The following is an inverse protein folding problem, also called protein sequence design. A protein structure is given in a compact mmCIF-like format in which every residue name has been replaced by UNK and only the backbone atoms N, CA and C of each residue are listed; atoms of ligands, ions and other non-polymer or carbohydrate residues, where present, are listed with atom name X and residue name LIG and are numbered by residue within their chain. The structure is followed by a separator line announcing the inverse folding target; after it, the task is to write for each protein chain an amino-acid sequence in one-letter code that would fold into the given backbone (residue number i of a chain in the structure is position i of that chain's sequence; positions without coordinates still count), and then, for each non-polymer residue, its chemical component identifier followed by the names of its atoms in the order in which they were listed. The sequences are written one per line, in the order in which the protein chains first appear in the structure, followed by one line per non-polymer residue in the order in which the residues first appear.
data_IF_634599117183
#
_entry.id   IF_634599117183
#
_cell.length_a   1.000
_cell.length_b   1.000
_cell.length_c   1.000
_cell.angle_alpha   90.00
_cell.angle_beta   90.00
_cell.angle_gamma   90.00
#
_symmetry.space_group_name_H-M   'P 1'
#
loop_
_entity.id
_entity.type
_entity.pdbx_description
1 polymer ?
#
# COMPACT_ATOMS: atom_id res chain seq x y z
N UNK A 1 -15.58 22.51 10.52
CA UNK A 1 -15.12 23.85 11.03
C UNK A 1 -14.76 24.66 8.95
N UNK A 2 -14.98 25.86 8.91
CA UNK A 2 -14.36 25.96 8.16
C UNK A 2 -12.70 26.57 7.50
N UNK A 3 -12.42 26.53 6.30
CA UNK A 3 -10.86 26.62 6.23
C UNK A 3 -9.86 27.44 6.79
N UNK A 4 -8.95 27.67 7.42
CA UNK A 4 -8.09 28.79 7.71
C UNK A 4 -7.65 29.82 6.64
N UNK A 5 -7.94 29.73 5.30
CA UNK A 5 -7.62 30.60 4.66
C UNK A 5 -8.91 31.29 4.56
N UNK A 6 -9.69 30.70 4.58
CA UNK A 6 -11.82 30.92 4.25
C UNK A 6 -11.61 32.28 5.58
N UNK A 7 -11.26 31.52 6.59
CA UNK A 7 -11.45 32.22 8.15
C UNK A 7 -10.74 33.46 8.08
N UNK A 8 -9.27 33.47 7.49
CA UNK A 8 -8.69 34.73 7.75
C UNK A 8 -8.83 35.68 6.91
N UNK A 9 -9.14 35.61 5.36
CA UNK A 9 -10.38 36.26 4.66
C UNK A 9 -11.42 37.36 5.38
N UNK A 10 -11.99 36.44 5.99
CA UNK A 10 -13.52 37.24 6.55
C UNK A 10 -12.75 37.90 8.18
N UNK A 11 -11.60 37.40 8.93
CA UNK A 11 -10.99 38.01 9.67
C UNK A 11 -10.10 39.47 9.42
N UNK A 12 -9.31 39.45 8.44
CA UNK A 12 -8.98 40.54 7.60
C UNK A 12 -9.81 41.71 7.12
N UNK A 13 -10.71 41.48 6.89
CA UNK A 13 -11.96 41.80 5.99
C UNK A 13 -12.84 42.99 6.97
N UNK A 14 -12.02 42.57 8.53
CA UNK A 14 -12.69 43.00 9.56
C UNK A 14 -11.78 44.15 9.95
N UNK A 15 -10.40 45.11 9.64
CA UNK A 15 -9.75 45.34 9.95
C UNK A 15 -9.33 45.68 8.71
N UNK A 16 -9.82 47.57 8.86
CA UNK A 16 -9.88 48.50 7.30
C UNK A 16 -8.19 48.53 7.53
N UNK A 17 -6.87 48.80 8.19
CA UNK A 17 -5.54 48.42 7.87
C UNK A 17 -5.58 48.03 6.71
N UNK A 18 -5.93 46.67 6.61
CA UNK A 18 -5.74 45.71 5.49
C UNK A 18 -6.18 45.52 4.46
N UNK A 19 -7.85 46.77 4.13
CA UNK A 19 -8.90 46.50 2.75
C UNK A 19 -8.26 47.52 2.24
N UNK A 20 -8.20 47.58 0.86
CA UNK A 20 -7.59 48.51 -0.69
C UNK A 20 -9.24 49.41 -0.62
N UNK A 21 -8.60 50.17 -1.40
CA UNK A 21 -9.79 51.42 -2.19
C UNK A 21 -11.18 50.23 -2.58
N UNK A 22 -10.68 49.30 -3.32
CA UNK A 22 -11.72 48.38 -4.05
C UNK A 22 -12.54 47.28 -3.16
N UNK A 23 -11.92 47.97 -2.09
CA UNK A 23 -12.20 46.73 -1.10
C UNK A 23 -11.97 45.44 -0.58
N UNK A 24 -10.74 44.88 -1.79
CA UNK A 24 -9.72 43.74 -1.73
C UNK A 24 -8.43 43.65 -0.32
N UNK A 25 -8.19 42.78 -0.07
CA UNK A 25 -7.15 42.95 0.95
C UNK A 25 -5.81 42.65 0.42
N UNK A 26 -5.44 43.56 1.14
CA UNK A 26 -4.21 44.11 0.49
C UNK A 26 -2.80 43.05 1.02
N UNK A 27 -3.00 41.78 0.84
CA UNK A 27 -1.99 40.57 0.38
C UNK A 27 -0.76 40.74 1.06
N UNK A 28 0.31 42.16 0.42
CA UNK A 28 1.28 42.57 0.83
C UNK A 28 1.85 43.00 1.71
N UNK A 29 0.74 43.85 2.35
CA UNK A 29 0.76 44.42 3.32
C UNK A 29 0.79 43.84 4.65
N UNK A 30 -0.39 42.78 4.74
CA UNK A 30 -0.54 41.92 5.42
C UNK A 30 1.07 40.59 5.80
N UNK A 31 1.54 40.70 4.52
CA UNK A 31 2.80 39.92 4.70
C UNK A 31 4.23 40.70 4.58
N UNK A 32 3.82 42.26 4.51
CA UNK A 32 5.15 43.05 5.16
C UNK A 32 5.27 43.54 6.40
N UNK A 33 3.64 43.33 7.26
CA UNK A 33 3.66 43.21 8.75
C UNK A 33 4.08 42.43 9.56
N UNK A 34 3.60 41.22 8.92
CA UNK A 34 4.30 40.38 9.38
C UNK A 34 5.85 39.30 9.62
N UNK A 35 6.49 40.51 8.51
CA UNK A 35 7.97 39.86 8.27
C UNK A 35 8.56 40.92 9.29
N UNK A 36 7.79 41.96 9.43
CA UNK A 36 8.52 43.15 10.43
C UNK A 36 8.04 42.66 11.79
N UNK A 37 7.72 42.05 12.34
CA UNK A 37 6.79 41.67 13.62
C UNK A 37 5.95 42.46 14.42
N UNK A 38 5.24 43.16 13.17
CA UNK A 38 4.23 44.28 13.71
C UNK A 38 3.48 44.25 14.63
N UNK A 39 3.71 45.06 15.75
CA UNK A 39 3.13 44.95 17.28
C UNK A 39 1.20 45.04 16.85
N UNK A 40 1.02 45.76 16.04
CA UNK A 40 -0.69 45.92 15.74
C UNK A 40 -1.35 44.42 15.08
N UNK A 41 -0.46 43.91 14.21
CA UNK A 41 -0.76 42.57 13.65
C UNK A 41 -0.81 41.32 14.94
N UNK A 42 0.31 41.46 15.29
CA UNK A 42 0.45 40.47 16.59
C UNK A 42 -0.32 40.43 17.37
N UNK A 43 -1.17 41.64 18.04
CA UNK A 43 -2.02 41.89 19.15
C UNK A 43 -3.44 41.49 18.28
N UNK A 44 -3.41 41.56 17.42
CA UNK A 44 -5.21 41.51 16.23
C UNK A 44 -4.97 40.08 16.28
N UNK A 45 -3.83 39.19 16.06
CA UNK A 45 -4.00 37.86 15.79
C UNK A 45 -4.16 37.36 17.35
N UNK A 46 -3.55 37.48 18.40
CA UNK A 46 -3.38 37.36 20.13
C UNK A 46 -4.90 37.38 20.45
N UNK A 47 -5.57 38.23 19.72
CA UNK A 47 -7.43 38.39 20.48
C UNK A 47 -8.34 36.93 19.72
N UNK A 48 -7.77 36.41 18.49
CA UNK A 48 -8.46 35.37 18.05
C UNK A 48 -8.03 33.85 18.26
N UNK A 49 -8.74 33.05 19.39
CA UNK A 49 -8.62 32.31 19.74
C UNK A 49 -7.82 30.82 18.38
N UNK A 50 -8.40 31.14 16.77
CA UNK A 50 -8.25 30.54 16.04
C UNK A 50 -6.34 30.95 15.49
N UNK A 51 -6.34 32.00 15.56
CA UNK A 51 -4.95 32.67 14.83
C UNK A 51 -3.69 32.18 16.20
N UNK A 52 -4.39 31.96 17.32
CA UNK A 52 -3.59 31.76 18.50
C UNK A 52 -2.84 30.14 18.50
N UNK A 53 -4.26 29.43 17.66
CA UNK A 53 -3.53 27.89 17.95
C UNK A 53 -2.66 27.62 16.32
N UNK A 54 -2.79 28.42 15.48
CA UNK A 54 -2.33 27.97 13.81
C UNK A 54 -0.69 28.96 13.90
N UNK A 55 -0.55 29.81 14.67
CA UNK A 55 0.31 30.94 14.24
C UNK A 55 0.90 31.34 15.63
N UNK A 56 0.66 31.12 16.66
CA UNK A 56 1.42 31.36 18.05
C UNK A 56 1.65 30.18 18.90
N UNK A 57 2.68 30.02 19.95
CA UNK A 57 3.05 29.51 20.20
C UNK A 57 3.34 29.79 21.76
N UNK A 58 3.17 28.98 22.82
CA UNK A 58 3.28 29.45 24.20
C UNK A 58 4.43 28.33 24.64
N UNK A 59 5.49 29.00 25.23
CA UNK A 59 6.83 28.64 25.92
C UNK A 59 6.90 29.60 26.93
N UNK A 60 6.61 27.92 28.40
CA UNK A 60 6.29 28.70 29.57
C UNK A 60 5.32 30.39 29.74
N UNK A 61 5.93 31.13 29.96
CA UNK A 61 5.18 32.47 30.25
C UNK A 61 5.03 33.15 28.53
N UNK A 62 6.24 32.95 27.84
CA UNK A 62 6.32 33.68 26.66
C UNK A 62 5.55 33.15 25.61
N UNK A 63 4.82 34.08 24.51
CA UNK A 63 4.35 33.95 23.11
C UNK A 63 5.10 34.32 22.13
N UNK A 64 5.06 32.86 21.48
CA UNK A 64 6.27 33.17 19.87
C UNK A 64 5.19 33.37 19.31
N UNK A 65 5.18 34.23 18.11
CA UNK A 65 4.69 34.88 16.83
C UNK A 65 5.41 33.95 15.64
N UNK A 66 4.80 32.42 14.96
CA UNK A 66 5.52 32.20 14.23
C UNK A 66 5.24 32.19 13.04
N UNK A 67 5.87 33.70 12.39
CA UNK A 67 5.84 34.74 11.36
C UNK A 67 6.19 34.06 9.92
N UNK A 68 6.95 32.82 10.05
CA UNK A 68 6.71 32.54 8.73
C UNK A 68 5.89 31.16 8.11
N UNK A 69 5.40 30.28 9.34
CA UNK A 69 3.82 29.75 9.42
C UNK A 69 3.19 30.68 8.71
N UNK A 70 2.93 31.92 9.31
CA UNK A 70 1.49 32.85 9.11
C UNK A 70 2.21 33.36 7.80
N UNK A 71 3.23 33.57 7.15
CA UNK A 71 3.72 34.30 5.99
C UNK A 71 3.15 33.34 4.47
N UNK A 72 3.54 32.16 5.08
CA UNK A 72 3.50 30.70 4.28
C UNK A 72 1.96 30.68 4.02
N UNK A 73 0.62 30.77 5.11
CA UNK A 73 -0.46 30.61 4.90
C UNK A 73 -1.05 31.84 3.89
N UNK A 74 -0.94 33.18 4.19
CA UNK A 74 -1.02 34.14 2.91
C UNK A 74 -0.57 34.23 2.10
N UNK A 75 0.38 33.95 1.97
CA UNK A 75 1.05 33.46 0.28
C UNK A 75 1.06 32.34 -0.25
N UNK A 76 0.03 31.42 0.11
CA UNK A 76 -0.82 30.52 -0.14
C UNK A 76 -1.35 30.88 -1.57
N UNK A 77 -1.39 30.00 -2.48
CA UNK A 77 -2.04 30.06 -3.34
C UNK A 77 -3.88 30.31 -3.51
N UNK A 78 -4.37 29.51 -2.23
CA UNK A 78 -5.39 29.65 -1.58
C UNK A 78 -6.08 31.02 -1.18
N UNK A 79 -5.15 31.84 -0.88
CA UNK A 79 -5.31 33.35 -0.77
C UNK A 79 -5.41 33.89 -2.29
N UNK A 80 -4.72 33.23 -3.46
CA UNK A 80 -4.54 34.03 -4.66
C UNK A 80 -5.52 32.77 -5.40
N UNK A 81 -6.37 31.92 -5.04
CA UNK A 81 -6.90 30.67 -6.50
C UNK A 81 -6.37 29.44 -6.04
N UNK A 82 -5.63 28.89 -6.03
CA UNK A 82 -4.97 27.03 -6.61
C UNK A 82 -3.98 26.39 -5.80
N UNK A 83 -4.19 26.54 -4.47
CA UNK A 83 -2.76 25.40 -4.29
C UNK A 83 -3.36 25.03 -2.66
N UNK A 84 -2.76 23.53 -2.29
CA UNK A 84 -3.35 23.03 -1.36
C UNK A 84 -2.03 22.68 -0.57
N UNK A 85 -0.85 23.00 -0.76
CA UNK A 85 0.16 22.42 -0.63
C UNK A 85 1.20 23.86 0.20
N UNK A 86 2.14 23.17 1.26
CA UNK A 86 2.56 24.57 2.00
C UNK A 86 4.21 24.76 1.07
N UNK A 87 4.03 24.30 0.15
CA UNK A 87 4.96 23.75 -1.38
C UNK A 87 4.47 24.68 -2.38
N UNK A 88 5.08 25.86 -3.29
CA UNK A 88 5.08 26.63 -4.62
C UNK A 88 4.63 25.13 -5.79
N UNK A 89 3.67 25.33 -6.37
CA UNK A 89 3.31 24.60 -7.49
C UNK A 89 4.28 24.26 -8.64
N UNK A 90 5.61 24.12 -8.54
CA UNK A 90 6.66 24.17 -9.51
C UNK A 90 7.68 23.53 -8.63
N UNK A 91 7.85 22.24 -9.32
CA UNK A 91 9.06 21.23 -9.01
C UNK A 91 10.29 21.67 -9.36
N UNK A 92 11.02 21.95 -7.72
CA UNK A 92 11.78 22.44 -7.76
C UNK A 92 12.49 21.69 -6.50
N UNK A 93 14.19 22.29 -5.52
CA UNK A 93 14.67 22.61 -4.55
C UNK A 93 14.63 23.68 -3.66
N UNK A 94 13.65 23.72 -2.46
CA UNK A 94 13.66 24.27 -1.59
C UNK A 94 14.19 24.06 -0.86
N UNK A 95 14.36 24.91 0.49
CA UNK A 95 14.77 24.87 1.55
C UNK A 95 13.51 24.84 2.79
N UNK A 96 13.34 24.34 3.98
CA UNK A 96 12.52 23.87 4.99
C UNK A 96 12.17 25.71 5.57
N UNK A 97 12.67 26.54 5.43
CA UNK A 97 12.44 27.87 5.93
C UNK A 97 11.68 28.49 4.80
N UNK A 98 12.00 28.12 3.79
CA UNK A 98 11.73 29.40 2.50
C UNK A 98 11.08 28.61 1.29
N UNK A 99 10.29 29.49 0.59
CA UNK A 99 10.27 29.02 -1.05
C UNK A 99 11.39 29.65 -2.25
N UNK A 100 12.04 30.36 -1.42
CA UNK A 100 13.31 30.76 -2.52
C UNK A 100 14.41 30.30 -2.80
N UNK A 101 14.56 29.70 -4.75
CA UNK A 101 15.86 29.15 -4.61
C UNK A 101 17.09 29.02 -3.87
N UNK A 102 17.67 28.05 -4.06
CA UNK A 102 18.54 27.89 -3.16
C UNK A 102 20.21 28.25 -3.74
N UNK A 103 20.61 29.07 -2.55
CA UNK A 103 21.65 29.80 -2.84
C UNK A 103 22.60 29.31 -1.11
N UNK A 104 23.11 28.32 -0.62
CA UNK A 104 23.98 28.02 0.32
C UNK A 104 23.01 27.41 1.87
N UNK A 105 22.39 26.38 1.76
CA UNK A 105 21.58 25.91 3.09
C UNK A 105 22.09 24.16 2.66
N UNK A 106 22.68 23.47 3.71
CA UNK A 106 22.76 22.18 4.21
C UNK A 106 21.87 21.15 3.76
N UNK A 107 20.08 21.66 3.82
CA UNK A 107 18.64 21.13 3.62
C UNK A 107 18.28 21.40 2.81
N UNK A 108 18.21 20.66 1.32
CA UNK A 108 17.47 20.48 0.19
C UNK A 108 16.05 19.64 0.62
N UNK A 109 15.07 19.82 0.01
CA UNK A 109 13.94 19.20 -0.11
C UNK A 109 13.59 19.37 -1.81
N UNK A 110 13.23 18.38 -2.20
CA UNK A 110 12.56 17.61 -3.58
C UNK A 110 11.09 18.21 -3.06
N UNK A 111 10.73 19.62 -3.88
CA UNK A 111 9.37 19.88 -3.60
C UNK A 111 8.29 19.12 -4.82
N UNK A 112 7.22 18.17 -3.93
CA UNK A 112 6.24 18.03 -4.96
C UNK A 112 4.88 18.89 -4.61
N UNK A 113 4.41 19.39 -5.21
CA UNK A 113 2.90 20.13 -5.06
C UNK A 113 2.21 19.39 -4.25
N UNK A 114 1.89 18.31 -3.64
CA UNK A 114 1.38 17.51 -3.14
C UNK A 114 1.90 16.84 -2.14
N UNK A 115 3.20 16.75 -1.50
CA UNK A 115 4.10 15.67 -0.65
C UNK A 115 3.10 15.77 0.78
N UNK A 116 2.75 16.94 1.19
CA UNK A 116 1.58 17.39 2.75
C UNK A 116 0.68 16.81 2.68
N UNK A 117 0.07 16.79 1.76
CA UNK A 117 -1.64 17.28 1.43
C UNK A 117 -2.35 15.65 2.17
N UNK A 118 -3.83 15.93 2.61
CA UNK A 118 -4.32 14.51 2.86
C UNK A 118 -5.51 14.97 2.03
N UNK A 119 -6.40 14.01 1.07
CA UNK A 119 -7.66 14.35 0.22
C UNK A 119 -8.73 14.20 1.09
N UNK A 120 -9.14 15.38 1.84
CA UNK A 120 -10.98 14.84 1.79
C UNK A 120 -12.08 14.89 0.67
N UNK A 121 -11.95 13.67 0.08
CA UNK A 121 -12.71 13.04 -0.91
C UNK A 121 -13.92 11.75 -0.56
N UNK A 122 -14.72 12.05 -1.30
CA UNK A 122 -15.99 11.01 -0.86
C UNK A 122 -15.63 9.56 -2.03
N UNK A 123 -16.21 8.89 -1.51
CA UNK A 123 -16.17 7.64 -1.96
C UNK A 123 -17.54 7.46 -3.21
N UNK A 124 -18.19 7.61 -3.24
CA UNK A 124 -19.04 7.84 -4.18
C UNK A 124 -19.13 9.12 -4.73
N UNK A 125 -20.16 9.12 -5.94
CA UNK A 125 -20.95 10.28 -6.24
C UNK A 125 -21.97 10.91 -5.80
N UNK A 126 -22.57 10.40 -5.36
CA UNK A 126 -23.42 10.56 -4.35
C UNK A 126 -23.39 10.97 -3.16
N UNK A 127 -21.98 10.64 -2.33
CA UNK A 127 -21.72 11.68 -1.39
C UNK A 127 -20.71 13.24 -1.68
N UNK A 128 -20.03 12.70 -3.04
CA UNK A 128 -19.69 14.24 -3.76
C UNK A 128 -20.60 15.09 -3.92
N UNK A 129 -22.15 14.47 -4.36
CA UNK A 129 -22.83 15.69 -4.50
C UNK A 129 -23.56 15.81 -3.73
N UNK A 130 -23.53 14.68 -2.79
CA UNK A 130 -24.87 14.80 -1.17
C UNK A 130 -23.91 16.25 -0.67
N UNK A 131 -22.94 16.10 -0.45
CA UNK A 131 -21.82 17.06 0.32
C UNK A 131 -21.47 18.22 -0.29
N UNK A 132 -21.97 18.60 -1.20
CA UNK A 132 -21.33 19.97 -2.10
C UNK A 132 -19.85 19.89 -1.86
N UNK A 133 -19.30 18.76 -1.48
CA UNK A 133 -17.90 18.74 -1.12
C UNK A 133 -17.01 18.23 -2.60
N UNK A 134 -16.27 19.87 -3.05
CA UNK A 134 -15.28 19.41 -4.39
C UNK A 134 -14.46 18.79 -3.53
N UNK A 135 -13.81 17.69 -4.16
CA UNK A 135 -12.43 17.14 -3.50
C UNK A 135 -11.07 17.92 -2.88
N UNK A 136 -10.82 18.04 -1.42
CA UNK A 136 -10.15 19.17 -1.45
C UNK A 136 -9.34 18.31 -0.55
N UNK A 137 -8.06 19.16 -1.10
CA UNK A 137 -6.96 18.91 -0.45
C UNK A 137 -6.70 19.91 0.70
N UNK A 138 -6.10 18.86 1.76
CA UNK A 138 -5.81 19.63 2.99
C UNK A 138 -4.27 19.47 3.62
N UNK A 139 -3.93 20.71 3.53
CA UNK A 139 -2.27 20.47 3.78
C UNK A 139 -2.25 20.59 5.74
N UNK A 140 -1.06 19.70 5.94
CA UNK A 140 -0.56 18.95 7.17
C UNK A 140 -0.32 20.54 8.46
N UNK A 141 0.13 21.26 7.41
CA UNK A 141 0.27 22.04 8.48
C UNK A 141 -1.45 23.71 9.25
N UNK A 142 -1.40 23.35 7.77
CA UNK A 142 -2.17 24.87 7.68
C UNK A 142 -3.92 24.40 8.13
N UNK A 143 -4.14 23.13 8.36
CA UNK A 143 -5.63 22.16 8.66
C UNK A 143 -5.17 21.25 9.88
N UNK A 144 -4.40 21.17 10.42
CA UNK A 144 -3.67 20.47 11.59
C UNK A 144 -5.39 19.87 12.37
N UNK A 145 -6.17 21.10 12.66
CA UNK A 145 -7.49 20.62 13.55
C UNK A 145 -8.67 19.51 12.25
N UNK A 146 -8.53 20.10 10.87
CA UNK A 146 -9.59 19.40 9.94
C UNK A 146 -9.12 18.00 9.54
N UNK A 147 -7.63 17.85 9.51
CA UNK A 147 -7.07 16.36 9.33
C UNK A 147 -6.92 15.99 11.07
N UNK A 148 -6.72 16.25 11.91
CA UNK A 148 -7.13 15.25 13.21
C UNK A 148 -8.56 14.94 13.34
N UNK A 149 -9.57 15.63 13.15
CA UNK A 149 -10.98 15.64 13.14
C UNK A 149 -11.21 14.34 12.13
N UNK A 150 -10.76 14.29 10.50
CA UNK A 150 -10.97 13.42 9.40
C UNK A 150 -10.32 11.89 10.01
N UNK A 151 -8.59 12.37 10.69
CA UNK A 151 -8.00 10.85 11.27
C UNK A 151 -8.30 10.45 12.42
N UNK A 152 -9.47 11.19 13.28
CA UNK A 152 -9.92 10.50 14.68
C UNK A 152 -10.83 9.15 14.56
N UNK A 153 -10.65 8.36 15.53
CA UNK A 153 -11.65 7.49 15.24
C UNK A 153 -13.05 7.72 15.60
N UNK A 154 -13.82 7.65 14.74
CA UNK A 154 -14.95 7.42 14.49
C UNK A 154 -16.05 6.61 15.23
N UNK A 155 -17.54 6.70 15.87
CA UNK A 155 -18.13 6.02 16.52
C UNK A 155 -19.34 5.51 15.40
N UNK A 156 -18.80 4.23 15.50
CA UNK A 156 -20.21 3.18 14.12
C UNK A 156 -21.57 3.21 15.18
N UNK A 157 -22.49 3.34 14.21
CA UNK A 157 -23.70 3.02 14.66
C UNK A 157 -24.68 2.12 13.85
N UNK A 158 -25.85 1.84 14.16
CA UNK A 158 -26.68 0.82 13.34
C UNK A 158 -25.87 -0.44 13.41
N UNK A 159 -25.87 -0.80 14.61
CA UNK A 159 -24.98 -2.48 14.49
C UNK A 159 -26.27 -3.18 14.18
N UNK A 160 -26.30 -4.49 13.04
CA UNK A 160 -26.78 -5.24 12.52
C UNK A 160 -26.05 -6.67 12.97
N UNK A 161 -26.50 -7.76 13.15
CA UNK A 161 -25.42 -9.32 13.12
C UNK A 161 -26.69 -10.26 12.38
N UNK A 162 -25.96 -10.75 11.16
CA UNK A 162 -26.58 -11.39 10.27
C UNK A 162 -26.20 -13.13 10.67
N UNK A 163 -27.12 -14.49 11.12
CA UNK A 163 -27.07 -15.19 11.00
C UNK A 163 -27.79 -16.36 9.95
N UNK A 164 -27.16 -17.81 9.67
CA UNK A 164 -27.34 -17.98 8.88
C UNK A 164 -27.68 -19.30 9.29
N UNK A 165 -28.94 -19.81 9.35
CA UNK A 165 -29.88 -20.61 10.21
C UNK A 165 -30.87 -21.27 9.18
N UNK A 166 -30.44 -22.83 9.18
CA UNK A 166 -31.16 -23.35 8.45
C UNK A 166 -31.93 -22.74 6.33
N UNK A 167 -30.52 -22.02 5.84
CA UNK A 167 -30.80 -21.63 4.56
C UNK A 167 -31.20 -20.61 4.47
N UNK A 168 -31.24 -19.62 5.71
CA UNK A 168 -32.51 -18.85 5.72
C UNK A 168 -31.54 -17.28 6.41
N UNK A 169 -31.14 -16.37 6.25
CA UNK A 169 -30.50 -15.43 6.78
C UNK A 169 -31.75 -15.04 7.58
N UNK A 170 -31.09 -14.94 9.37
CA UNK A 170 -31.85 -14.16 10.00
C UNK A 170 -30.78 -12.77 10.68
N UNK A 171 -31.45 -11.69 10.62
CA UNK A 171 -31.26 -10.34 11.27
C UNK A 171 -31.47 -10.26 12.75
N UNK A 172 -30.00 -9.75 13.78
CA UNK A 172 -30.24 -10.05 15.08
C UNK A 172 -29.65 -9.10 15.45
N UNK A 173 -30.18 -7.75 17.03
CA UNK A 173 -29.06 -7.21 17.14
C UNK A 173 -28.00 -7.28 18.16
N UNK A 174 -26.68 -7.68 18.08
CA UNK A 174 -26.07 -7.65 18.66
C UNK A 174 -25.73 -7.08 20.16
N UNK A 175 -25.91 -7.93 21.09
CA UNK A 175 -25.54 -7.14 22.59
C UNK A 175 -23.97 -7.06 22.92
N UNK A 176 -22.70 -7.52 22.06
CA UNK A 176 -21.27 -6.60 21.83
C UNK A 176 -20.41 -7.64 20.86
N UNK A 177 -19.61 -6.77 20.28
CA UNK A 177 -18.86 -7.50 19.51
C UNK A 177 -17.83 -7.56 20.70
N UNK A 178 -17.65 -9.83 20.19
CA UNK A 178 -16.33 -10.58 20.87
C UNK A 178 -15.28 -10.52 20.37
N UNK A 179 -15.67 -9.89 19.38
CA UNK A 179 -13.83 -9.19 18.27
C UNK A 179 -13.67 -10.42 17.44
N UNK A 180 -14.26 -11.36 16.97
CA UNK A 180 -13.57 -12.85 16.40
C UNK A 180 -14.78 -12.42 14.93
N UNK A 181 -15.98 -12.07 15.01
CA UNK A 181 -16.71 -11.61 14.17
C UNK A 181 -16.31 -11.16 12.79
N UNK A 182 -17.09 -11.42 11.48
CA UNK A 182 -17.25 -10.96 10.41
C UNK A 182 -17.28 -9.57 10.41
N UNK A 183 -17.09 -8.71 9.85
CA UNK A 183 -17.82 -7.31 9.95
C UNK A 183 -17.28 -6.47 8.49
N UNK A 184 -18.53 -5.87 7.87
CA UNK A 184 -18.82 -5.15 6.62
C UNK A 184 -19.28 -3.87 7.22
N UNK A 185 -18.42 -2.77 7.32
CA UNK A 185 -18.44 -1.94 7.51
C UNK A 185 -18.98 -0.68 5.99
N UNK A 186 -20.11 0.31 6.55
CA UNK A 186 -20.45 0.67 5.47
C UNK A 186 -20.16 2.24 5.83
N UNK A 187 -19.43 3.20 5.13
CA UNK A 187 -18.73 4.21 4.89
C UNK A 187 -17.58 4.47 4.43
N UNK A 188 -17.19 5.88 4.68
CA UNK A 188 -15.87 6.34 3.84
C UNK A 188 -14.72 5.54 4.55
N UNK A 189 -14.00 4.77 3.37
CA UNK A 189 -12.98 3.80 4.36
C UNK A 189 -11.71 4.36 5.30
N UNK A 190 -11.26 5.42 4.60
CA UNK A 190 -10.69 6.05 4.80
C UNK A 190 -10.88 6.48 6.44
N UNK A 191 -12.08 6.95 6.93
CA UNK A 191 -12.51 7.36 8.01
C UNK A 191 -12.48 5.66 9.12
N UNK A 192 -12.92 4.48 8.63
CA UNK A 192 -13.27 3.37 8.56
C UNK A 192 -11.92 2.89 9.15
N UNK A 193 -10.78 2.98 8.44
CA UNK A 193 -9.47 2.45 8.76
C UNK A 193 -8.66 3.07 9.48
N UNK A 194 -9.23 4.37 10.39
CA UNK A 194 -8.27 5.52 11.09
C UNK A 194 -9.09 4.72 12.39
N UNK A 195 -10.21 4.44 12.66
CA UNK A 195 -11.34 4.00 13.35
C UNK A 195 -10.87 2.36 14.16
N UNK A 196 -10.57 1.72 13.21
CA UNK A 196 -10.16 0.03 12.99
C UNK A 196 -8.51 0.29 13.82
N UNK A 197 -8.04 1.26 13.45
CA UNK A 197 -6.87 1.30 13.43
C UNK A 197 -5.84 1.18 15.56
N UNK A 198 -7.28 1.84 16.06
CA UNK A 198 -7.60 1.64 17.59
C UNK A 198 -7.28 0.46 18.16
N UNK A 199 -8.18 -0.67 17.12
CA UNK A 199 -7.57 -2.34 18.05
C UNK A 199 -7.19 -2.79 16.99
N UNK A 200 -7.02 -3.10 16.06
CA UNK A 200 -6.15 -3.59 14.94
C UNK A 200 -4.77 -3.25 14.00
N UNK A 201 -4.84 -2.19 14.71
CA UNK A 201 -3.04 -2.39 14.22
C UNK A 201 -2.42 -3.54 14.60
N UNK A 202 -1.09 -3.70 13.42
CA UNK A 202 -0.44 -5.01 13.68
C UNK A 202 -1.24 -6.28 13.92
N UNK A 203 -2.45 -6.37 13.43
CA UNK A 203 -3.34 -7.90 13.89
C UNK A 203 -3.45 -8.11 12.39
N UNK A 204 -3.61 -7.63 11.55
CA UNK A 204 -4.34 -7.85 9.96
C UNK A 204 -3.13 -8.97 9.30
N UNK A 205 -3.66 -9.80 8.97
CA UNK A 205 -2.82 -11.02 8.32
C UNK A 205 -2.65 -10.60 6.77
N UNK A 206 -3.82 -10.47 6.26
CA UNK A 206 -3.99 -9.77 4.89
C UNK A 206 -4.77 -9.04 4.29
N UNK A 207 -4.78 -8.07 3.46
CA UNK A 207 -5.31 -7.00 2.86
C UNK A 207 -5.49 -7.46 1.30
N UNK A 208 -6.40 -7.11 0.98
CA UNK A 208 -6.83 -7.18 -0.59
C UNK A 208 -7.78 -5.98 -1.14
N UNK A 209 -7.19 -5.66 -1.60
CA UNK A 209 -7.96 -4.05 -2.18
C UNK A 209 -8.17 -4.31 -3.86
N UNK A 210 -9.10 -3.17 -4.44
CA UNK A 210 -9.42 -3.53 -5.80
C UNK A 210 -9.71 -1.80 -6.07
N UNK A 211 -9.33 -0.88 -5.79
CA UNK A 211 -9.13 0.77 -5.68
C UNK A 211 -9.48 1.04 -7.36
N UNK A 212 -10.13 2.59 -7.44
CA UNK A 212 -10.54 3.08 -8.86
C UNK A 212 -9.20 2.78 -9.75
N UNK A 213 -9.40 2.77 -10.88
CA UNK A 213 -8.01 2.30 -11.67
C UNK A 213 -7.17 3.51 -12.50
N UNK A 214 -9.13 4.55 -12.43
CA UNK A 214 -8.55 6.32 -12.74
C UNK A 214 -8.80 6.22 -14.17
N UNK A 215 -9.77 5.30 -15.13
CA UNK A 215 -9.77 5.16 -16.35
C UNK A 215 -10.46 5.91 -17.05
N UNK A 216 -10.97 6.81 -16.38
CA UNK A 216 -12.02 8.31 -16.56
C UNK A 216 -13.15 7.69 -17.17
N UNK A 217 -13.36 6.73 -17.44
CA UNK A 217 -14.79 6.10 -16.96
C UNK A 217 -15.89 5.82 -16.23
N UNK A 218 -16.62 6.73 -16.47
CA UNK A 218 -17.18 7.45 -15.33
C UNK A 218 -18.66 6.05 -15.27
N UNK A 219 -18.53 5.03 -14.70
CA UNK A 219 -19.52 4.06 -14.18
C UNK A 219 -20.20 4.72 -12.87
N UNK A 220 -21.33 3.99 -12.97
CA UNK A 220 -22.72 4.12 -11.90
C UNK A 220 -22.13 4.58 -10.22
N UNK A 221 -21.28 3.55 -10.02
CA UNK A 221 -21.11 3.06 -8.43
C UNK A 221 -19.91 3.71 -8.07
N UNK A 222 -18.52 4.40 -8.59
CA UNK A 222 -17.52 4.79 -7.94
C UNK A 222 -17.03 6.30 -8.78
N UNK A 223 -15.95 6.84 -7.97
CA UNK A 223 -15.90 8.33 -8.17
C UNK A 223 -13.92 7.46 -9.41
N UNK A 224 -14.10 7.06 -10.56
CA UNK A 224 -12.93 6.95 -11.36
C UNK A 224 -12.14 8.32 -12.22
N UNK A 225 -12.89 9.20 -11.92
CA UNK A 225 -12.10 10.10 -13.10
C UNK A 225 -11.55 10.92 -11.89
N UNK A 226 -10.26 10.79 -11.49
CA UNK A 226 -9.16 11.90 -10.63
C UNK A 226 -8.24 12.23 -11.26
N UNK A 227 -8.06 13.82 -11.17
CA UNK A 227 -6.53 13.79 -11.47
C UNK A 227 -5.23 13.01 -11.07
N UNK A 228 -4.85 12.64 -11.81
CA UNK A 228 -3.94 11.73 -10.77
C UNK A 228 -2.87 12.09 -9.68
N UNK A 229 -2.51 13.46 -9.74
CA UNK A 229 -2.29 13.84 -8.11
C UNK A 229 -2.92 13.28 -7.01
N UNK A 230 -4.47 13.57 -7.74
CA UNK A 230 -5.38 13.27 -6.23
C UNK A 230 -5.63 11.69 -6.07
N UNK A 231 -5.42 10.90 -6.74
CA UNK A 231 -5.49 9.76 -6.71
C UNK A 231 -4.29 9.29 -6.27
N UNK A 232 -2.86 9.42 -6.29
CA UNK A 232 -1.87 9.25 -5.96
C UNK A 232 -1.74 9.66 -4.00
N UNK A 233 -2.55 11.00 -3.57
CA UNK A 233 -3.01 11.46 -2.23
C UNK A 233 -3.67 10.36 -1.68
N UNK A 234 -5.02 10.14 -2.58
CA UNK A 234 -5.91 9.75 -2.50
C UNK A 234 -5.92 7.87 -1.87
N UNK A 235 -4.98 7.23 -2.64
CA UNK A 235 -4.03 6.08 -2.32
C UNK A 235 -3.11 5.79 -1.36
N UNK A 236 -2.14 7.27 -1.49
CA UNK A 236 -1.12 7.36 -0.26
C UNK A 236 -2.20 7.05 1.15
N UNK A 237 -2.86 7.72 1.56
CA UNK A 237 -3.23 8.11 2.79
C UNK A 237 -4.19 6.60 3.49
N UNK A 238 -4.30 5.59 2.51
CA UNK A 238 -5.42 4.65 3.05
C UNK A 238 -4.22 3.37 2.75
N UNK A 239 -3.06 3.14 2.17
CA UNK A 239 -2.16 2.51 1.82
C UNK A 239 -1.52 2.60 3.29
N UNK A 240 -0.66 3.98 3.94
CA UNK A 240 -0.55 4.29 5.01
C UNK A 240 -1.06 3.35 6.01
N UNK A 241 -2.43 3.66 6.03
CA UNK A 241 -3.09 2.76 7.09
C UNK A 241 -3.13 1.78 6.90
N UNK A 242 -3.21 0.86 5.79
CA UNK A 242 -3.11 -0.78 5.65
C UNK A 242 -1.55 -1.10 6.16
N UNK A 243 -0.71 -0.82 5.83
CA UNK A 243 0.28 -0.70 6.23
C UNK A 243 0.58 -0.75 8.29
N UNK A 244 0.01 -0.14 8.40
CA UNK A 244 -0.13 0.24 9.90
C UNK A 244 -1.14 -0.91 10.92
N UNK A 245 -2.01 -1.56 10.02
CA UNK A 245 -2.75 -2.61 10.63
C UNK A 245 -2.15 -3.49 10.11
N UNK A 246 -1.67 -3.87 9.13
CA UNK A 246 -0.88 -5.56 8.71
C UNK A 246 -0.10 -5.96 10.04
N UNK A 247 -0.10 -7.13 10.20
CA UNK A 247 0.89 -7.43 11.35
C UNK A 247 2.00 -8.07 10.76
N UNK A 248 3.44 -8.15 11.51
CA UNK A 248 4.52 -8.19 10.63
C UNK A 248 5.03 -9.16 9.53
N UNK A 249 4.32 -10.83 9.74
CA UNK A 249 4.36 -11.60 8.76
C UNK A 249 2.75 -11.43 7.72
N UNK A 250 2.55 -10.16 7.33
CA UNK A 250 1.63 -10.04 6.72
C UNK A 250 1.67 -9.14 6.00
N UNK A 251 0.50 -9.53 4.92
CA UNK A 251 0.60 -9.29 3.43
C UNK A 251 -0.29 -8.48 2.52
N UNK A 252 -0.21 -7.48 1.86
CA UNK A 252 -1.29 -6.94 0.90
C UNK A 252 -1.46 -6.95 -0.44
N UNK A 253 -2.68 -7.02 -1.14
CA UNK A 253 -2.55 -7.29 -2.51
C UNK A 253 -3.16 -5.95 -3.15
N UNK A 254 -2.66 -5.61 -3.67
CA UNK A 254 -3.48 -4.31 -4.83
C UNK A 254 -3.79 -4.30 -6.07
N UNK A 255 -4.96 -4.70 -6.27
CA UNK A 255 -5.15 -4.72 -8.11
C UNK A 255 -5.51 -3.37 -8.80
N UNK A 256 -5.06 -3.36 -9.90
CA UNK A 256 -4.84 -2.05 -10.60
C UNK A 256 -4.68 -2.14 -12.12
N UNK A 257 -5.26 -1.83 -13.14
CA UNK A 257 -4.80 -1.89 -15.01
C UNK A 257 -3.90 -1.08 -14.89
N UNK A 258 -3.25 -0.87 -16.29
CA UNK A 258 -2.28 -0.11 -16.65
C UNK A 258 -2.00 1.48 -16.45
N UNK A 259 -3.01 2.06 -16.30
CA UNK A 259 -3.29 3.62 -16.09
C UNK A 259 -2.77 4.34 -14.27
N UNK A 260 -2.60 3.11 -13.86
CA UNK A 260 -1.62 3.78 -12.82
C UNK A 260 -0.97 2.65 -12.42
N UNK A 261 -0.64 1.87 -12.32
CA UNK A 261 0.13 1.18 -11.95
C UNK A 261 1.47 0.73 -11.69
N UNK A 262 2.09 1.40 -12.39
CA UNK A 262 3.40 2.28 -12.21
C UNK A 262 3.59 3.39 -11.03
N UNK A 263 2.70 4.18 -10.68
CA UNK A 263 2.58 4.70 -10.25
C UNK A 263 2.51 4.33 -8.57
N UNK A 264 1.76 3.50 -8.88
CA UNK A 264 0.84 2.81 -7.11
C UNK A 264 2.18 1.67 -7.13
N UNK A 265 3.09 1.12 -7.86
CA UNK A 265 4.43 0.73 -7.51
C UNK A 265 5.19 1.41 -7.03
N UNK A 266 5.69 2.67 -7.73
CA UNK A 266 6.25 3.59 -6.79
C UNK A 266 6.01 4.16 -5.65
N UNK A 267 4.64 4.26 -5.00
CA UNK A 267 3.61 4.62 -4.52
C UNK A 267 4.02 3.58 -3.38
N UNK A 268 4.11 2.35 -3.21
CA UNK A 268 3.86 1.30 -2.50
C UNK A 268 5.28 1.07 -2.22
N UNK A 269 6.37 1.25 -3.15
CA UNK A 269 7.92 1.41 -2.68
C UNK A 269 7.86 2.10 -1.71
N UNK A 270 8.09 3.39 -1.76
CA UNK A 270 7.86 4.76 -0.78
C UNK A 270 7.01 4.08 0.78
N UNK A 271 6.21 3.37 0.71
CA UNK A 271 5.25 3.26 2.14
C UNK A 271 6.04 2.27 2.61
N UNK A 272 5.60 1.02 1.74
CA UNK A 272 6.26 -0.94 2.33
C UNK A 272 7.81 -1.15 2.11
N UNK A 273 8.62 -0.19 1.77
CA UNK A 273 9.80 -0.59 1.55
C UNK A 273 9.91 -1.18 -0.05
N UNK A 274 10.73 -0.86 -0.89
CA UNK A 274 10.89 -1.67 -1.99
C UNK A 274 11.55 -3.01 -2.06
N UNK A 275 12.14 -3.47 -0.87
CA UNK A 275 12.40 -4.77 -0.48
C UNK A 275 11.55 -5.54 -0.06
N UNK A 276 10.18 -5.09 0.79
CA UNK A 276 9.23 -5.97 0.93
C UNK A 276 8.00 -5.87 -0.24
N UNK A 277 8.71 -5.86 -1.34
CA UNK A 277 8.02 -6.15 -2.36
C UNK A 277 8.12 -7.62 -2.99
N UNK A 278 7.11 -8.35 -3.35
CA UNK A 278 7.48 -10.02 -3.06
C UNK A 278 7.03 -10.12 -4.72
N UNK A 279 6.28 -9.23 -5.79
CA UNK A 279 5.72 -10.20 -6.34
C UNK A 279 4.39 -9.30 -7.42
N UNK A 280 4.57 -8.90 -8.94
CA UNK A 280 3.62 -8.65 -9.61
C UNK A 280 2.58 -9.60 -10.70
N UNK A 281 1.74 -10.20 -10.19
CA UNK A 281 0.97 -11.12 -10.74
C UNK A 281 0.04 -10.48 -11.69
N UNK A 282 0.08 -11.06 -13.23
CA UNK A 282 -0.56 -10.80 -14.73
C UNK A 282 -1.54 -11.69 -14.38
N UNK A 283 -2.86 -11.03 -14.17
CA UNK A 283 -4.05 -11.54 -14.28
C UNK A 283 -4.89 -11.34 -15.27
N UNK A 284 -4.87 -12.38 -16.35
CA UNK A 284 -5.95 -12.36 -17.50
C UNK A 284 -7.32 -11.80 -17.28
N UNK A 285 -7.41 -11.22 -18.62
CA UNK A 285 -8.56 -10.74 -18.36
C UNK A 285 -9.91 -10.70 -19.39
N UNK A 286 -9.06 -11.20 -20.47
CA UNK A 286 -9.94 -11.53 -22.04
C UNK A 286 -9.17 -12.71 -22.62
N UNK A 287 -10.58 -13.45 -22.76
CA UNK A 287 -9.82 -14.58 -24.00
C UNK A 287 -9.84 -14.33 -25.19
N UNK A 288 -10.49 -13.54 -25.75
CA UNK A 288 -10.60 -13.13 -27.47
C UNK A 288 -9.59 -12.39 -28.02
N UNK A 289 -9.29 -12.34 -29.19
CA UNK A 289 -8.30 -11.57 -29.60
C UNK A 289 -9.60 -10.09 -29.75
N UNK A 290 -9.14 -8.87 -29.30
CA UNK A 290 -10.46 -7.42 -29.50
C UNK A 290 -9.57 -7.02 -30.97
N UNK A 291 -10.05 -7.04 -32.44
CA UNK A 291 -9.96 -6.83 -33.79
C UNK A 291 -10.22 -5.23 -33.30
N UNK A 292 -10.89 -4.69 -33.34
CA UNK A 292 -11.41 -3.40 -32.94
C UNK A 292 -10.09 -2.95 -31.70
N UNK A 293 -8.91 -3.06 -31.69
CA UNK A 293 -8.14 -2.42 -30.75
C UNK A 293 -6.72 -1.33 -31.56
N UNK A 294 -7.20 -0.44 -31.40
CA UNK A 294 -6.46 0.65 -32.19
C UNK A 294 -4.87 0.50 -32.50
N UNK A 295 -4.20 -0.15 -31.17
CA UNK A 295 -3.00 -0.72 -31.18
C UNK A 295 -2.49 -1.95 -30.79
N UNK A 296 -2.77 -2.28 -29.18
CA UNK A 296 -2.61 -3.33 -28.67
C UNK A 296 -3.71 -4.12 -28.36
N UNK A 297 -4.39 -5.35 -28.12
CA UNK A 297 -5.69 -5.29 -27.66
C UNK A 297 -5.18 -5.39 -25.92
N UNK A 298 -5.68 -4.53 -24.92
CA UNK A 298 -5.11 -5.05 -23.56
C UNK A 298 -6.03 -5.99 -22.86
N UNK A 299 -5.55 -7.70 -22.62
CA UNK A 299 -6.32 -8.39 -22.18
C UNK A 299 -5.36 -8.72 -20.61
N UNK A 300 -5.18 -8.40 -20.06
CA UNK A 300 -4.44 -8.20 -18.75
C UNK A 300 -4.59 -7.19 -17.75
N UNK A 301 -5.28 -7.47 -16.32
CA UNK A 301 -4.24 -6.67 -15.49
C UNK A 301 -3.21 -7.00 -14.46
N UNK A 302 -2.94 -6.15 -13.43
CA UNK A 302 -2.06 -6.15 -12.63
C UNK A 302 -2.60 -6.17 -10.62
N UNK A 303 -1.56 -7.38 -10.28
CA UNK A 303 -1.92 -7.54 -8.87
C UNK A 303 -0.48 -7.23 -8.12
N UNK A 304 -0.33 -6.26 -7.44
CA UNK A 304 0.59 -6.25 -6.77
C UNK A 304 1.09 -6.82 -5.48
N UNK A 305 1.70 -7.44 -4.95
CA UNK A 305 1.86 -8.16 -3.67
C UNK A 305 3.21 -7.75 -2.88
N UNK A 306 3.20 -6.96 -1.64
CA UNK A 306 4.11 -6.51 -0.51
C UNK A 306 3.64 -7.30 0.79
N UNK A 307 5.00 -7.50 1.62
CA UNK A 307 4.68 -7.77 2.81
C UNK A 307 4.48 -6.63 3.52
N UNK A 308 4.25 -6.54 4.93
CA UNK A 308 5.03 -5.42 5.65
C UNK A 308 6.39 -5.75 5.98
N UNK A 309 6.69 -7.11 6.75
CA UNK A 309 8.05 -7.80 6.42
C UNK A 309 8.66 -8.48 5.71
N UNK A 310 9.33 -8.34 4.87
CA UNK A 310 9.81 -9.48 4.00
C UNK A 310 10.69 -10.91 4.74
N UNK A 311 11.27 -10.33 5.80
CA UNK A 311 11.93 -11.28 6.72
C UNK A 311 10.92 -12.45 7.67
N UNK A 312 9.66 -12.07 7.78
CA UNK A 312 8.75 -12.90 8.65
C UNK A 312 7.67 -13.73 7.77
N UNK A 313 7.20 -12.91 6.14
CA UNK A 313 6.59 -13.23 5.15
C UNK A 313 6.34 -14.91 5.48
N UNK A 314 5.34 -15.50 5.46
CA UNK A 314 5.17 -17.10 4.90
C UNK A 314 4.39 -17.29 3.90
N UNK A 315 4.96 -17.60 2.57
CA UNK A 315 4.10 -17.82 1.39
C UNK A 315 4.22 -18.87 0.75
N UNK A 316 3.47 -20.11 0.52
CA UNK A 316 3.70 -21.44 -0.50
C UNK A 316 3.98 -22.37 0.77
N UNK A 317 3.81 -22.60 2.38
CA UNK A 317 3.53 -23.36 2.94
C UNK A 317 2.30 -24.26 3.26
N UNK A 318 1.39 -24.69 1.93
CA UNK A 318 0.87 -25.55 2.05
C UNK A 318 1.38 -26.81 2.22
N UNK A 319 0.88 -27.33 3.40
CA UNK A 319 1.14 -28.93 3.61
C UNK A 319 0.38 -29.43 2.63
N UNK A 320 0.88 -30.18 1.66
CA UNK A 320 0.29 -30.99 1.19
C UNK A 320 -1.18 -31.79 1.17
N UNK A 321 -2.63 -31.02 0.46
CA UNK A 321 -4.10 -31.58 0.74
C UNK A 321 -4.10 -32.86 0.31
N UNK A 322 -2.78 -33.41 -0.23
CA UNK A 322 -3.07 -34.94 -0.85
C UNK A 322 -2.08 -35.65 -0.08
N UNK A 323 -2.47 -35.57 1.59
CA UNK A 323 -2.02 -36.58 2.33
C UNK A 323 -1.79 -38.36 1.90
N UNK A 324 -3.03 -38.43 1.11
CA UNK A 324 -2.97 -39.99 0.59
C UNK A 324 -1.89 -40.60 -0.33
N UNK A 325 -1.36 -39.28 -1.04
CA UNK A 325 -0.11 -39.50 -1.64
C UNK A 325 0.93 -39.81 -1.60
N UNK A 326 0.86 -39.99 -0.17
CA UNK A 326 2.21 -39.75 0.64
C UNK A 326 1.98 -41.32 1.61
N UNK A 327 2.04 -42.11 0.90
CA UNK A 327 2.08 -43.59 1.44
C UNK A 327 3.21 -44.22 2.07
N UNK A 328 3.97 -43.53 1.60
CA UNK A 328 5.78 -44.42 2.48
C UNK A 328 6.33 -44.16 3.58
N UNK A 329 6.86 -44.65 4.49
CA UNK A 329 7.45 -44.34 6.14
C UNK A 329 9.31 -44.48 6.11
N UNK A 330 9.48 -44.26 6.67
CA UNK A 330 10.74 -44.78 7.41
C UNK A 330 11.22 -44.42 9.10
N UNK A 331 12.14 -44.60 9.39
CA UNK A 331 13.17 -44.28 10.24
C UNK A 331 12.48 -42.84 10.87
N UNK A 332 12.87 -42.13 9.99
CA UNK A 332 12.50 -40.55 9.88
C UNK A 332 11.42 -40.05 10.39
N UNK A 333 9.83 -40.76 10.02
CA UNK A 333 8.78 -40.37 9.70
C UNK A 333 8.56 -39.59 10.94
N UNK A 334 8.61 -39.29 12.43
CA UNK A 334 8.30 -38.36 13.50
C UNK A 334 9.18 -37.29 12.59
N UNK A 335 9.97 -36.74 12.73
CA UNK A 335 10.96 -35.39 11.95
C UNK A 335 10.59 -35.19 10.54
N UNK A 336 11.09 -35.93 9.81
CA UNK A 336 10.24 -35.78 8.34
C UNK A 336 8.96 -35.84 7.81
N UNK A 337 8.29 -36.93 8.42
CA UNK A 337 7.09 -37.07 7.75
C UNK A 337 7.10 -37.97 6.93
N UNK A 338 5.77 -38.60 6.78
CA UNK A 338 5.54 -39.68 5.23
C UNK A 338 6.34 -39.15 4.10
N UNK A 339 6.30 -40.38 3.02
CA UNK A 339 6.98 -39.50 1.74
C UNK A 339 6.59 -39.84 0.37
N UNK A 340 6.47 -39.54 -0.73
CA UNK A 340 6.25 -40.26 -1.67
C UNK A 340 7.67 -40.36 -2.59
N UNK A 341 7.39 -41.07 -3.50
CA UNK A 341 8.96 -41.20 -4.73
C UNK A 341 8.78 -40.37 -6.00
N UNK A 342 9.79 -39.57 -6.14
CA UNK A 342 9.95 -38.77 -7.29
C UNK A 342 11.25 -39.33 -7.87
N UNK A 343 10.91 -39.47 -9.21
CA UNK A 343 11.80 -40.02 -10.32
C UNK A 343 13.03 -38.67 -10.18
N UNK A 344 14.91 -39.21 -9.95
CA UNK A 344 15.43 -37.97 -9.91
C UNK A 344 15.47 -37.51 -11.26
N UNK A 345 15.27 -38.07 -12.24
CA UNK A 345 15.54 -37.75 -13.49
C UNK A 345 13.87 -36.94 -14.04
N UNK A 346 14.23 -35.85 -14.86
CA UNK A 346 13.17 -35.10 -15.52
C UNK A 346 13.91 -34.94 -16.87
N UNK A 347 12.66 -35.10 -17.82
CA UNK A 347 12.56 -33.90 -19.07
C UNK A 347 13.00 -32.55 -18.90
N UNK A 348 14.13 -31.85 -19.50
CA UNK A 348 14.44 -30.55 -19.77
C UNK A 348 14.83 -29.90 -20.69
N UNK A 349 14.05 -28.65 -20.76
CA UNK A 349 14.29 -27.79 -22.30
C UNK A 349 15.33 -27.55 -22.49
N UNK A 350 16.47 -27.52 -21.42
CA UNK A 350 17.39 -27.04 -21.34
C UNK A 350 18.92 -27.89 -20.87
N UNK A 351 19.92 -27.95 -21.70
CA UNK A 351 20.76 -29.39 -21.33
C UNK A 351 21.50 -28.27 -20.06
N UNK A 352 22.35 -29.51 -19.26
CA UNK A 352 23.13 -29.35 -18.34
C UNK A 352 24.24 -30.29 -17.99
N UNK A 353 25.08 -30.14 -18.49
CA UNK A 353 26.55 -31.05 -18.65
C UNK A 353 26.73 -31.36 -16.78
N UNK A 354 26.81 -30.09 -16.15
CA UNK A 354 26.59 -30.42 -14.61
C UNK A 354 25.88 -32.06 -14.05
N UNK A 355 24.58 -31.81 -14.91
CA UNK A 355 23.42 -32.62 -14.20
C UNK A 355 23.27 -34.08 -15.42
N UNK A 356 24.26 -33.82 -15.99
CA UNK A 356 24.23 -35.04 -16.97
C UNK A 356 25.61 -35.97 -16.78
N UNK A 357 25.56 -36.93 -15.72
CA UNK A 357 26.89 -38.16 -15.15
C UNK A 357 25.80 -38.96 -15.17
N UNK A 358 27.04 -40.27 -15.07
CA UNK A 358 26.25 -41.95 -14.67
C UNK A 358 26.56 -42.14 -13.13
N UNK A 359 25.17 -42.51 -12.64
CA UNK A 359 25.07 -42.81 -11.04
C UNK A 359 25.32 -44.68 -10.93
N UNK A 360 26.00 -44.92 -9.93
CA UNK A 360 25.75 -45.93 -9.87
C UNK A 360 25.58 -46.88 -8.86
N UNK A 361 24.70 -47.73 -9.55
CA UNK A 361 23.55 -48.75 -8.52
C UNK A 361 24.42 -49.50 -7.47
N UNK A 362 23.69 -49.82 -6.09
CA UNK A 362 24.46 -50.91 -5.54
C UNK A 362 25.02 -52.15 -6.03
N UNK A 363 24.02 -52.76 -7.30
CA UNK A 363 24.56 -53.92 -7.91
C UNK A 363 25.78 -53.55 -8.70
N UNK A 364 26.25 -52.52 -8.88
CA UNK A 364 27.55 -51.88 -9.81
C UNK A 364 27.15 -51.20 -11.43
N UNK A 365 26.12 -51.74 -11.77
CA UNK A 365 25.54 -50.88 -12.54
C UNK A 365 25.16 -49.46 -13.01
N UNK A 366 25.47 -49.20 -14.03
CA UNK A 366 25.81 -47.45 -13.98
C UNK A 366 23.95 -47.28 -14.55
N UNK A 367 23.11 -46.26 -14.50
CA UNK A 367 21.74 -45.83 -14.79
C UNK A 367 22.69 -44.14 -14.80
N UNK A 368 21.87 -43.58 -15.96
CA UNK A 368 21.65 -42.52 -17.08
C UNK A 368 20.10 -41.79 -16.70
N UNK A 369 20.49 -40.61 -16.59
CA UNK A 369 18.74 -39.86 -17.13
C UNK A 369 18.14 -40.16 -18.24
N UNK A 370 16.92 -40.19 -18.18
CA UNK A 370 15.63 -41.06 -19.16
C UNK A 370 16.16 -42.41 -19.68
N UNK A 371 17.05 -43.40 -19.02
CA UNK A 371 17.94 -44.53 -19.08
C UNK A 371 18.55 -45.05 -20.10
N UNK A 372 19.15 -43.64 -20.86
CA UNK A 372 19.87 -44.19 -21.85
C UNK A 372 20.87 -43.34 -21.74
N UNK A 373 22.63 -43.40 -22.22
CA UNK A 373 23.86 -43.04 -22.21
C UNK A 373 23.69 -42.10 -22.96
N UNK A 374 23.19 -42.01 -24.23
CA UNK A 374 23.02 -40.85 -24.94
C UNK A 374 22.45 -39.72 -24.78
N UNK A 375 22.49 -38.32 -24.65
CA UNK A 375 21.14 -37.14 -24.66
C UNK A 375 20.10 -37.36 -25.44
N UNK A 376 19.02 -37.53 -24.12
CA UNK A 376 17.72 -38.11 -24.66
C UNK A 376 16.57 -36.72 -24.52
N UNK A 377 17.37 -35.42 -23.86
CA UNK A 377 16.23 -34.46 -23.30
C UNK A 377 15.97 -34.65 -21.93
N UNK A 378 16.72 -35.57 -20.69
CA UNK A 378 16.34 -35.69 -19.49
C UNK A 378 17.74 -35.66 -19.15
N UNK A 379 17.90 -35.15 -17.65
CA UNK A 379 18.88 -34.81 -17.03
C UNK A 379 18.57 -35.22 -15.44
N UNK A 380 19.11 -34.91 -14.50
CA UNK A 380 19.33 -35.41 -13.34
C UNK A 380 18.67 -34.34 -12.78
N UNK A 381 17.95 -34.23 -11.49
CA UNK A 381 17.38 -32.64 -10.64
C UNK A 381 18.33 -32.41 -10.01
N UNK A 382 19.48 -33.25 -9.73
CA UNK A 382 20.61 -32.67 -8.58
C UNK A 382 21.38 -32.93 -9.42
N UNK A 383 22.75 -31.96 -8.66
CA UNK A 383 24.30 -31.92 -9.15
C UNK A 383 24.26 -33.17 -8.20
N UNK A 384 25.52 -33.82 -8.76
CA UNK A 384 26.53 -35.02 -7.82
C UNK A 384 26.78 -35.19 -6.38
N UNK A 385 27.18 -33.95 -5.91
CA UNK A 385 27.42 -33.41 -4.48
C UNK A 385 26.10 -33.26 -3.53
N UNK A 386 25.33 -32.76 -4.45
CA UNK A 386 23.61 -32.87 -3.82
C UNK A 386 23.24 -34.03 -3.67
N UNK A 387 23.47 -35.28 -5.12
CA UNK A 387 23.19 -36.68 -4.96
C UNK A 387 23.66 -37.44 -3.59
N UNK A 388 25.40 -37.21 -3.90
CA UNK A 388 26.10 -37.74 -2.81
C UNK A 388 25.61 -37.34 -1.08
N UNK A 389 25.23 -36.26 -0.90
CA UNK A 389 24.10 -35.50 0.25
C UNK A 389 22.65 -37.19 0.41
N UNK A 390 22.32 -36.52 -0.79
CA UNK A 390 20.97 -37.29 -0.61
C UNK A 390 21.08 -38.97 -0.40
N UNK A 391 22.37 -39.99 -0.19
CA UNK A 391 22.30 -40.97 -0.53
C UNK A 391 23.32 -41.09 1.12
N UNK A 392 23.14 -39.93 1.26
CA UNK A 392 24.33 -40.09 3.02
C UNK A 392 22.96 -39.74 4.17
N UNK A 393 21.99 -39.19 3.45
CA UNK A 393 21.54 -38.88 4.53
C UNK A 393 19.69 -39.60 4.17
N UNK A 394 19.82 -40.40 3.51
CA UNK A 394 18.83 -41.33 3.26
C UNK A 394 17.57 -40.88 2.80
N UNK A 395 17.61 -39.81 1.77
CA UNK A 395 16.94 -39.32 0.83
C UNK A 395 16.83 -39.70 -0.49
N UNK A 396 18.09 -40.65 -0.65
CA UNK A 396 17.38 -41.48 -1.50
C UNK A 396 17.26 -42.96 -2.35
N UNK A 397 16.35 -43.46 -3.22
CA UNK A 397 16.13 -44.76 -2.74
C UNK A 397 16.57 -45.16 -4.62
N UNK A 398 17.61 -46.53 -4.44
CA UNK A 398 17.46 -47.29 -5.57
C UNK A 398 16.14 -48.44 -5.74
N UNK A 399 15.53 -48.14 -6.81
CA UNK A 399 14.56 -49.36 -7.01
C UNK A 399 14.74 -50.44 -7.80
N UNK A 400 14.92 -51.21 -8.27
CA UNK A 400 14.67 -52.50 -9.07
C UNK A 400 13.80 -52.62 -9.46
N UNK A 401 13.46 -52.13 -11.13
CA UNK A 401 12.21 -52.21 -12.15
C UNK A 401 12.40 -52.90 -13.26
N UNK A 402 12.06 -54.42 -13.08
CA UNK A 402 12.38 -56.04 -13.66
C UNK A 402 13.82 -55.89 -13.88
N UNK A 403 14.24 -55.10 -14.78
CA UNK A 403 16.03 -55.37 -15.08
C UNK A 403 16.78 -54.58 -15.21
N UNK A 404 16.23 -53.20 -14.42
CA UNK A 404 17.05 -51.92 -14.32
C UNK A 404 16.83 -51.32 -12.85
N UNK A 405 17.59 -50.31 -12.70
CA UNK A 405 17.77 -49.39 -11.65
C UNK A 405 16.84 -48.00 -11.52
N UNK A 406 15.66 -48.06 -11.26
CA UNK A 406 14.92 -46.69 -10.87
C UNK A 406 15.80 -46.47 -9.82
N UNK A 407 15.83 -44.84 -9.95
CA UNK A 407 16.45 -43.93 -8.99
C UNK A 407 15.05 -42.51 -8.47
N UNK A 408 15.11 -42.75 -6.79
CA UNK A 408 13.89 -41.93 -6.64
C UNK A 408 14.57 -41.10 -5.33
N UNK A 409 13.56 -39.90 -5.67
CA UNK A 409 14.06 -38.88 -4.15
C UNK A 409 12.82 -39.16 -3.61
N UNK A 410 12.88 -39.40 -2.22
CA UNK A 410 12.03 -39.19 -1.09
C UNK A 410 11.80 -37.60 -1.12
N UNK A 411 10.26 -37.13 -1.13
CA UNK A 411 9.81 -36.08 -1.25
C UNK A 411 9.05 -36.06 -0.09
N UNK A 412 9.63 -35.61 1.11
CA UNK A 412 8.60 -35.79 2.73
C UNK A 412 7.86 -34.47 2.83
N UNK A 413 6.57 -34.72 3.86
CA UNK A 413 5.44 -34.19 3.49
C UNK A 413 5.93 -32.32 4.10
N UNK A 414 7.04 -32.85 5.38
CA UNK A 414 7.06 -31.74 6.47
C UNK A 414 8.51 -31.06 6.15
N UNK A 415 9.22 -31.26 5.19
CA UNK A 415 10.37 -30.50 4.23
C UNK A 415 9.67 -30.19 3.27
#
# INVERSE_FOLDING_TARGET
MEYIHNYLKKLFKKNNNYIGKDGDLLISKIAEDARLYNSELIKFLLNDKRCQYYFLEKIDDVTIFKSEDFRMCINDARFLGNSFTKYGNKIGLITDKSIVKIMNEDYVVLSYPYKDCTLDGGMTKTEAKRTNRKETMINNILFKDDIHKLKSPKAFKNFKKYSFENEKLKEETPEAIKGNENLIINGNNFAALCSLKAKFAGKIKLIYIDPPYNTGSDTFSYNDNFNHSAWLVFMKDRLQLARELLSDDGAIFVQCDDNEQAYLKVLMDEIFGRDNFISNFIRKTGQAARIDAKYIAKQHDYLLLYSKNIDYILINKEIADNMDSYIYEDEFVYTRGKYKLNKLDRGSIRYSDSLDYPIKAPDGTLIYAGGVKEYNGWCWRWSKDKLDWGIENNFIVFKKIIMEYGLFILNNINL
#
